data_IF_762351434023
#
_entry.id   IF_762351434023
#
_cell.length_a   1.000
_cell.length_b   1.000
_cell.length_c   1.000
_cell.angle_alpha   90.00
_cell.angle_beta   90.00
_cell.angle_gamma   90.00
#
_symmetry.space_group_name_H-M   'P 1'
#
loop_
_entity.id
_entity.type
_entity.pdbx_description
1 polymer ?
#
# COMPACT_ATOMS: atom_id res chain seq x y z
N UNK A 1 17.60 -9.10 -25.15
CA UNK A 1 17.53 -10.66 -24.89
C UNK A 1 16.51 -11.24 -24.67
N UNK A 2 15.32 -11.11 -24.16
CA UNK A 2 14.05 -11.78 -24.39
C UNK A 2 14.13 -13.02 -25.17
N UNK A 3 13.62 -11.78 -26.33
CA UNK A 3 13.81 -12.96 -27.87
C UNK A 3 14.77 -14.18 -28.49
N UNK A 4 16.05 -13.70 -27.49
CA UNK A 4 16.96 -14.91 -27.85
C UNK A 4 17.01 -16.12 -26.81
N UNK A 5 16.27 -15.48 -25.76
CA UNK A 5 15.86 -16.63 -24.23
C UNK A 5 14.84 -17.83 -25.32
N UNK A 6 13.53 -17.09 -25.60
CA UNK A 6 12.56 -17.59 -26.34
C UNK A 6 13.05 -18.58 -27.85
N UNK A 7 13.92 -18.11 -28.33
CA UNK A 7 14.66 -18.70 -29.67
C UNK A 7 15.46 -19.83 -28.94
N UNK A 8 16.17 -20.00 -27.60
CA UNK A 8 16.81 -21.06 -27.05
C UNK A 8 15.77 -22.09 -26.54
N UNK A 9 14.77 -21.72 -25.90
CA UNK A 9 13.74 -22.26 -25.19
C UNK A 9 13.15 -23.27 -26.42
N UNK A 10 12.62 -22.67 -27.45
CA UNK A 10 12.15 -23.34 -28.52
C UNK A 10 12.90 -24.29 -29.42
N UNK A 11 13.94 -24.23 -29.66
CA UNK A 11 15.53 -24.56 -30.36
C UNK A 11 16.00 -25.68 -29.23
N UNK A 12 15.87 -25.80 -27.88
CA UNK A 12 15.94 -27.08 -26.75
C UNK A 12 15.76 -28.63 -27.49
N UNK A 13 17.28 -29.12 -27.13
CA UNK A 13 17.14 -30.58 -27.58
C UNK A 13 15.64 -31.54 -26.11
N UNK A 14 15.46 -30.90 -25.29
CA UNK A 14 14.88 -31.63 -23.96
C UNK A 14 13.43 -31.21 -24.87
N UNK A 15 13.13 -30.36 -25.59
CA UNK A 15 11.57 -30.92 -26.49
C UNK A 15 11.60 -31.20 -27.39
N UNK A 16 12.93 -31.46 -28.27
CA UNK A 16 12.99 -31.83 -29.71
C UNK A 16 12.03 -32.53 -30.12
N UNK A 17 11.29 -33.10 -29.50
CA UNK A 17 10.35 -34.64 -29.94
C UNK A 17 8.88 -34.12 -30.10
N UNK A 18 8.87 -32.65 -29.55
CA UNK A 18 7.35 -31.76 -29.99
C UNK A 18 7.41 -31.25 -31.04
N UNK A 19 6.73 -31.27 -31.96
CA UNK A 19 6.36 -30.57 -33.17
C UNK A 19 6.72 -28.63 -32.81
N UNK A 20 7.18 -27.65 -33.34
CA UNK A 20 7.82 -26.48 -32.98
C UNK A 20 6.57 -25.39 -32.50
N UNK A 21 5.56 -25.90 -33.83
CA UNK A 21 4.19 -24.98 -33.48
C UNK A 21 3.23 -25.05 -31.83
N UNK A 22 3.70 -26.38 -31.31
CA UNK A 22 3.16 -26.98 -30.54
C UNK A 22 4.08 -26.07 -28.83
N UNK A 23 5.02 -26.06 -29.38
CA UNK A 23 6.17 -25.64 -28.38
C UNK A 23 5.93 -24.05 -28.19
N UNK A 24 5.57 -23.49 -29.06
CA UNK A 24 4.99 -21.79 -30.02
C UNK A 24 4.02 -21.50 -28.77
N UNK A 25 2.85 -22.71 -28.86
CA UNK A 25 1.48 -21.98 -28.69
C UNK A 25 1.59 -22.35 -26.79
N UNK A 26 2.44 -23.22 -26.23
CA UNK A 26 2.65 -23.23 -25.11
C UNK A 26 3.70 -22.15 -24.45
N UNK A 27 4.65 -22.01 -24.99
CA UNK A 27 5.07 -20.76 -24.29
C UNK A 27 4.10 -19.39 -24.53
N UNK A 28 3.47 -19.13 -25.40
CA UNK A 28 2.65 -17.91 -25.35
C UNK A 28 1.66 -18.10 -24.08
N UNK A 29 0.73 -19.65 -24.19
CA UNK A 29 0.03 -20.13 -23.08
C UNK A 29 0.49 -19.44 -21.39
N UNK A 30 2.20 -20.00 -21.57
CA UNK A 30 2.80 -19.67 -20.30
C UNK A 30 3.00 -18.61 -20.04
N UNK A 31 3.52 -17.38 -20.75
CA UNK A 31 3.64 -15.95 -20.51
C UNK A 31 2.07 -15.43 -20.35
N UNK A 32 1.22 -16.18 -21.01
CA UNK A 32 -0.63 -15.65 -20.82
C UNK A 32 -0.96 -16.22 -19.15
N UNK A 33 -0.29 -16.90 -18.71
CA UNK A 33 -0.69 -17.23 -17.15
C UNK A 33 0.35 -16.51 -16.37
N UNK A 34 1.49 -16.21 -17.11
CA UNK A 34 2.27 -15.23 -15.53
C UNK A 34 1.95 -13.94 -15.79
N UNK A 35 1.56 -13.20 -16.89
CA UNK A 35 1.02 -11.77 -17.09
C UNK A 35 -0.41 -11.77 -16.06
N UNK A 36 -1.16 -12.61 -16.18
CA UNK A 36 -2.22 -12.75 -15.29
C UNK A 36 -2.61 -12.78 -14.07
N UNK A 37 -1.12 -13.89 -13.59
CA UNK A 37 -0.87 -13.95 -12.36
C UNK A 37 -0.44 -12.50 -11.67
N UNK A 38 0.34 -11.85 -12.50
CA UNK A 38 0.83 -10.43 -11.93
C UNK A 38 0.18 -9.43 -11.77
N UNK A 39 -0.88 -9.77 -12.55
CA UNK A 39 -2.26 -9.09 -13.02
C UNK A 39 -2.90 -8.93 -11.93
N UNK A 40 -3.44 -10.07 -11.67
CA UNK A 40 -4.20 -10.46 -10.53
C UNK A 40 -3.73 -9.92 -8.74
N UNK A 41 -2.70 -10.00 -8.76
CA UNK A 41 -1.68 -9.36 -7.56
C UNK A 41 -1.99 -7.96 -7.65
N UNK A 42 -1.24 -7.41 -8.09
CA UNK A 42 -1.38 -5.87 -8.77
C UNK A 42 -3.18 -5.52 -8.12
N UNK A 43 -4.00 -6.05 -8.56
CA UNK A 43 -5.50 -5.63 -9.08
C UNK A 43 -5.93 -5.57 -7.54
N UNK A 44 -5.38 -6.85 -6.64
CA UNK A 44 -5.83 -7.09 -5.25
C UNK A 44 -4.56 -5.80 -4.31
N UNK A 45 -3.86 -5.64 -5.06
CA UNK A 45 -2.78 -4.39 -4.15
C UNK A 45 -3.53 -3.20 -4.18
N UNK A 46 -3.93 -2.95 -5.20
CA UNK A 46 -4.36 -1.56 -5.70
C UNK A 46 -5.61 -1.34 -5.13
N UNK A 47 -6.75 -2.63 -4.66
CA UNK A 47 -7.71 -2.51 -4.17
C UNK A 47 -7.71 -1.90 -2.76
N UNK A 48 -6.75 -3.09 -2.24
CA UNK A 48 -5.79 -2.66 -0.84
C UNK A 48 -5.21 -1.55 -0.35
N UNK A 49 -5.53 -0.67 -0.83
CA UNK A 49 -4.00 0.13 -1.21
C UNK A 49 -5.40 1.33 -0.98
N UNK A 50 -6.40 0.82 -1.65
CA UNK A 50 -7.78 2.07 -2.04
C UNK A 50 -8.48 2.36 -0.49
N UNK A 51 -8.70 0.60 0.06
CA UNK A 51 -9.64 0.50 1.13
C UNK A 51 -8.96 1.08 2.44
N UNK A 52 -7.53 0.87 2.59
CA UNK A 52 -6.40 1.48 3.13
C UNK A 52 -6.95 3.22 3.59
N UNK A 53 -6.66 3.85 2.25
CA UNK A 53 -7.05 4.76 2.07
C UNK A 53 -8.12 5.42 2.37
N UNK A 54 -9.50 5.00 2.27
CA UNK A 54 -10.77 5.46 2.55
C UNK A 54 -11.08 4.91 4.25
N UNK A 55 -10.57 4.47 4.34
CA UNK A 55 -10.07 3.86 6.08
C UNK A 55 -9.65 4.94 6.67
N UNK A 56 -8.21 5.18 6.62
CA UNK A 56 -7.37 6.37 7.11
C UNK A 56 -8.32 7.94 6.75
N UNK A 57 -8.88 8.04 5.55
CA UNK A 57 -9.87 9.18 5.56
C UNK A 57 -10.81 9.23 6.01
N UNK A 58 -11.33 8.44 7.35
CA UNK A 58 -12.22 8.37 8.07
C UNK A 58 -12.36 9.64 9.13
N UNK A 59 -13.30 10.49 9.16
CA UNK A 59 -12.63 11.61 10.31
C UNK A 59 -12.65 10.57 12.04
N UNK A 60 -11.44 10.70 12.73
CA UNK A 60 -10.99 10.15 13.92
C UNK A 60 -12.30 10.57 14.76
N UNK A 61 -13.04 10.19 15.37
CA UNK A 61 -14.00 10.15 15.99
C UNK A 61 -13.30 10.27 18.01
N UNK A 62 -12.34 11.95 17.62
CA UNK A 62 -11.96 11.76 19.45
C UNK A 62 -13.25 11.95 20.33
N UNK A 63 -13.26 11.30 21.11
CA UNK A 63 -13.97 11.31 22.21
C UNK A 63 -13.51 13.39 22.64
N UNK A 64 -14.90 13.50 22.86
CA UNK A 64 -15.75 15.06 23.70
C UNK A 64 -14.43 15.17 24.71
N UNK A 65 -14.54 14.43 25.16
CA UNK A 65 -13.40 14.03 26.62
C UNK A 65 -11.61 14.34 26.14
N UNK A 66 -11.69 14.94 24.62
CA UNK A 66 -10.18 14.76 24.89
C UNK A 66 -9.72 15.94 25.15
N UNK A 67 -8.56 16.08 25.84
CA UNK A 67 -8.43 17.70 26.46
C UNK A 67 -8.21 18.67 25.77
N UNK A 68 -8.83 19.88 25.54
CA UNK A 68 -8.34 20.60 24.63
C UNK A 68 -6.76 21.21 24.96
N UNK A 69 -6.42 22.00 23.68
CA UNK A 69 -5.13 22.31 24.35
C UNK A 69 -4.44 23.48 24.96
N UNK A 70 -5.77 24.00 25.65
CA UNK A 70 -5.94 24.71 27.23
C UNK A 70 -6.00 23.60 28.29
N UNK A 71 -6.32 22.21 28.47
CA UNK A 71 -6.22 21.70 29.56
C UNK A 71 -5.11 20.86 29.85
N UNK A 72 -4.43 20.52 28.50
CA UNK A 72 -3.13 20.23 28.47
C UNK A 72 -2.45 21.48 29.53
N UNK A 73 -1.82 21.39 30.79
CA UNK A 73 -0.48 22.11 31.33
C UNK A 73 0.62 22.07 30.95
N UNK A 74 0.87 22.58 29.78
CA UNK A 74 1.76 23.63 29.23
C UNK A 74 2.56 24.61 30.13
N UNK A 75 4.16 23.74 29.97
CA UNK A 75 4.70 25.16 31.11
C UNK A 75 4.86 26.59 30.38
N UNK A 76 4.12 27.13 29.12
CA UNK A 76 4.36 27.96 28.25
C UNK A 76 2.98 28.79 28.30
N UNK A 77 1.99 27.80 28.55
CA UNK A 77 0.86 28.35 28.30
C UNK A 77 0.55 29.49 29.55
N UNK A 78 1.01 28.79 30.49
CA UNK A 78 0.29 30.19 31.69
C UNK A 78 1.08 31.65 31.24
N UNK A 79 2.27 31.35 30.96
CA UNK A 79 2.79 33.13 30.60
C UNK A 79 2.03 33.77 29.43
N UNK A 80 1.85 32.62 28.09
CA UNK A 80 0.47 33.40 27.06
C UNK A 80 -0.61 34.04 27.19
N UNK A 81 -1.32 32.95 28.28
CA UNK A 81 -2.36 33.64 28.66
C UNK A 81 -2.94 33.86 30.39
N UNK A 82 -2.09 34.50 30.92
CA UNK A 82 -1.86 34.58 32.36
C UNK A 82 -3.50 34.30 33.17
N UNK A 83 -4.69 35.40 32.50
CA UNK A 83 -5.80 35.59 32.60
C UNK A 83 -6.77 34.36 33.15
N UNK A 84 -6.26 33.28 32.69
CA UNK A 84 -7.04 31.52 32.67
C UNK A 84 -6.88 31.43 33.87
N UNK A 85 -5.56 31.14 34.58
CA UNK A 85 -5.21 30.76 35.63
C UNK A 85 -5.26 31.29 36.79
N UNK A 86 -5.37 31.17 38.04
CA UNK A 86 -5.32 31.63 39.30
C UNK A 86 -4.35 32.23 40.14
N UNK A 87 -4.14 32.58 41.00
CA UNK A 87 -3.02 32.95 41.58
C UNK A 87 -1.44 31.75 42.26
N UNK A 88 -2.77 30.53 42.12
CA UNK A 88 -1.57 29.44 42.58
C UNK A 88 -1.05 28.93 40.74
N UNK A 89 -1.84 29.55 39.98
CA UNK A 89 -1.64 28.31 38.85
C UNK A 89 -1.98 27.18 38.67
N UNK A 90 -3.31 26.99 38.95
CA UNK A 90 -4.46 26.40 38.14
C UNK A 90 -5.22 26.82 37.25
N UNK A 91 -5.67 26.52 36.05
CA UNK A 91 -6.63 26.24 35.35
C UNK A 91 -7.79 27.43 36.15
N UNK A 92 -8.17 28.50 35.98
CA UNK A 92 -9.32 29.04 36.54
C UNK A 92 -11.06 28.27 36.13
#
# INVERSE_FOLDING_TARGET
MVKRLETTVLHSSALASVPCKYRQFGLQIFKLLILLAVASVALFLALGMIALWTIAALPITAPDNEPDIFEVSHPRHRFKYPEMYDDHGSLR
#
